data_IF_050951729739
#
_entry.id   IF_050951729739
#
_cell.length_a   1.000
_cell.length_b   1.000
_cell.length_c   1.000
_cell.angle_alpha   90.00
_cell.angle_beta   90.00
_cell.angle_gamma   90.00
#
_symmetry.space_group_name_H-M   'P 1'
#
loop_
_entity.id
_entity.type
_entity.pdbx_description
1 polymer ?
#
# COMPACT_ATOMS: atom_id res chain seq x y z
N UNK A 1 35.36 5.00 -82.57
CA UNK A 1 34.61 5.08 -81.45
C UNK A 1 35.17 4.36 -79.96
N UNK A 2 36.26 5.08 -79.76
CA UNK A 2 36.82 5.37 -78.38
C UNK A 2 36.24 5.57 -77.35
N UNK A 3 35.22 5.08 -76.59
CA UNK A 3 34.99 5.88 -75.47
C UNK A 3 35.68 5.57 -74.09
N UNK A 4 36.31 7.06 -73.64
CA UNK A 4 36.96 6.53 -72.28
C UNK A 4 36.40 6.68 -71.05
N UNK A 5 36.43 5.50 -69.56
CA UNK A 5 36.25 5.96 -68.71
C UNK A 5 37.08 6.37 -67.94
N UNK A 6 36.59 7.40 -67.33
CA UNK A 6 38.22 8.15 -66.27
C UNK A 6 36.78 7.83 -64.91
N UNK A 7 36.73 7.36 -63.67
CA UNK A 7 36.23 7.87 -62.39
C UNK A 7 36.88 7.53 -61.44
N UNK A 8 37.14 8.27 -60.90
CA UNK A 8 38.51 8.72 -59.87
C UNK A 8 38.45 7.76 -58.35
N UNK A 9 39.29 7.21 -57.83
CA UNK A 9 39.92 7.56 -56.43
C UNK A 9 38.72 8.08 -55.13
N UNK A 10 39.04 6.53 -54.74
CA UNK A 10 38.76 6.58 -53.03
C UNK A 10 37.59 7.92 -52.40
N UNK A 11 36.81 7.53 -51.46
CA UNK A 11 36.65 8.18 -50.29
C UNK A 11 36.10 7.23 -49.14
N UNK A 12 37.05 6.63 -48.24
CA UNK A 12 36.83 5.52 -46.77
C UNK A 12 35.96 6.85 -46.55
N UNK A 13 34.56 6.62 -45.96
CA UNK A 13 33.78 6.60 -45.04
C UNK A 13 33.97 5.71 -43.75
N UNK A 14 34.65 5.97 -42.96
CA UNK A 14 34.73 5.44 -41.58
C UNK A 14 33.52 5.63 -40.88
N UNK A 15 32.44 5.27 -40.83
CA UNK A 15 31.25 5.31 -40.11
C UNK A 15 31.64 4.66 -38.75
N UNK A 16 32.33 4.97 -37.89
CA UNK A 16 32.11 4.48 -36.50
C UNK A 16 30.67 4.99 -35.99
N UNK A 17 30.17 3.72 -36.01
CA UNK A 17 28.48 3.88 -35.12
C UNK A 17 28.99 4.17 -33.39
N UNK A 18 29.03 4.83 -33.16
CA UNK A 18 29.05 4.74 -31.65
C UNK A 18 28.15 3.96 -30.75
N UNK A 19 28.79 3.02 -30.06
CA UNK A 19 27.55 2.09 -29.66
C UNK A 19 27.01 3.48 -28.10
N UNK A 20 25.98 3.88 -28.21
CA UNK A 20 25.68 4.68 -27.30
C UNK A 20 25.75 4.12 -26.12
N UNK A 21 26.31 3.85 -24.92
CA UNK A 21 25.27 2.94 -23.76
C UNK A 21 25.21 3.96 -23.13
N UNK A 22 23.42 3.43 -23.27
CA UNK A 22 22.35 3.82 -22.49
C UNK A 22 22.95 3.52 -21.24
N UNK A 23 23.07 4.29 -20.05
CA UNK A 23 23.37 4.16 -18.99
C UNK A 23 22.13 4.69 -18.17
N UNK A 24 21.21 3.49 -18.45
CA UNK A 24 20.29 3.37 -17.79
C UNK A 24 20.18 3.98 -16.02
N UNK A 25 20.57 5.59 -16.19
CA UNK A 25 20.47 5.58 -14.35
C UNK A 25 19.06 5.44 -13.84
N UNK A 26 18.94 4.02 -13.11
CA UNK A 26 17.69 3.98 -12.50
C UNK A 26 17.71 4.30 -11.69
N UNK A 27 17.19 5.66 -10.90
CA UNK A 27 16.75 6.16 -10.22
C UNK A 27 16.54 5.20 -9.20
N UNK A 28 16.94 5.49 -7.86
CA UNK A 28 16.40 4.51 -6.65
C UNK A 28 14.81 4.77 -6.82
N UNK A 29 14.23 3.32 -6.89
CA UNK A 29 12.82 3.14 -6.78
C UNK A 29 12.26 4.27 -5.53
N UNK A 30 10.97 4.68 -6.03
CA UNK A 30 10.49 5.58 -5.08
C UNK A 30 9.55 4.68 -4.07
N UNK A 31 9.60 5.40 -2.84
CA UNK A 31 8.82 3.88 -1.56
C UNK A 31 7.52 3.41 -2.08
N UNK A 32 6.94 2.96 -1.64
CA UNK A 32 5.46 2.74 -1.72
C UNK A 32 5.40 2.90 -0.19
N UNK A 33 4.27 4.13 0.55
CA UNK A 33 3.53 4.17 1.64
C UNK A 33 2.82 3.63 2.25
N UNK A 34 2.43 3.19 3.22
CA UNK A 34 1.11 2.47 3.54
C UNK A 34 1.04 2.85 5.04
N UNK A 35 -0.61 3.59 5.17
CA UNK A 35 -0.93 3.82 6.40
C UNK A 35 -2.39 3.59 6.62
N UNK A 36 -2.84 4.02 7.99
CA UNK A 36 -4.38 4.10 8.13
C UNK A 36 -5.02 5.84 7.56
N UNK A 37 -5.76 5.68 6.87
CA UNK A 37 -6.60 6.76 6.52
C UNK A 37 -7.03 8.10 7.34
N UNK A 38 -6.77 7.15 8.17
CA UNK A 38 -6.76 8.49 9.88
C UNK A 38 -6.46 8.03 10.80
N UNK A 39 -5.39 8.74 11.86
CA UNK A 39 -4.53 7.84 13.34
C UNK A 39 -5.83 7.87 14.30
N UNK A 40 -7.16 8.40 14.52
CA UNK A 40 -8.67 8.07 15.01
C UNK A 40 -9.33 7.44 14.34
N UNK A 41 -10.60 6.70 14.75
CA UNK A 41 -11.87 6.54 14.33
C UNK A 41 -12.54 6.21 15.68
N UNK A 42 -13.45 7.24 15.45
CA UNK A 42 -14.60 7.02 16.36
C UNK A 42 -16.09 7.41 15.32
N UNK A 43 -16.49 6.24 15.65
CA UNK A 43 -18.07 6.66 14.98
C UNK A 43 -19.12 6.56 15.89
N UNK A 44 -19.21 7.52 16.92
CA UNK A 44 -20.11 7.44 18.06
C UNK A 44 -21.84 7.02 17.27
N UNK A 45 -21.97 7.77 16.22
CA UNK A 45 -23.05 7.69 15.75
C UNK A 45 -23.48 6.23 14.72
N UNK A 46 -22.55 5.84 14.56
CA UNK A 46 -22.64 3.85 14.13
C UNK A 46 -22.54 3.00 15.67
N UNK A 47 -22.91 1.54 15.31
CA UNK A 47 -22.42 0.67 15.70
C UNK A 47 -21.46 -0.18 14.71
N UNK A 48 -20.86 0.22 14.04
CA UNK A 48 -19.95 -0.05 12.84
C UNK A 48 -18.58 0.97 12.45
N UNK A 49 -17.30 0.77 12.67
CA UNK A 49 -16.26 1.40 12.62
C UNK A 49 -15.68 0.96 10.90
N UNK A 50 -15.71 1.54 9.82
CA UNK A 50 -14.98 0.44 8.72
C UNK A 50 -13.63 1.43 8.89
N UNK A 51 -12.54 0.82 9.22
CA UNK A 51 -11.45 1.32 9.57
C UNK A 51 -10.42 0.74 7.73
N UNK A 52 -9.77 2.03 7.45
CA UNK A 52 -9.16 2.12 6.09
C UNK A 52 -7.67 1.67 6.16
N UNK A 53 -7.33 1.09 5.67
CA UNK A 53 -5.68 1.38 5.50
C UNK A 53 -5.24 1.61 3.65
N UNK A 54 -4.55 2.75 3.33
CA UNK A 54 -3.86 3.49 2.31
C UNK A 54 -2.94 3.13 1.34
N UNK A 55 -2.51 2.56 0.41
CA UNK A 55 -1.66 2.79 -0.21
C UNK A 55 -1.36 4.05 -1.00
N UNK A 56 0.05 4.27 -1.35
CA UNK A 56 0.47 5.63 -2.22
C UNK A 56 1.75 5.06 -2.72
N UNK A 57 1.71 4.62 -3.79
CA UNK A 57 2.83 4.29 -5.01
C UNK A 57 3.58 5.90 -5.32
N UNK A 58 4.83 6.20 -4.96
CA UNK A 58 5.23 7.15 -5.35
C UNK A 58 5.89 7.51 -6.57
N UNK A 59 6.36 6.20 -7.09
CA UNK A 59 6.72 6.22 -8.71
C UNK A 59 5.68 4.77 -9.46
N UNK A 60 4.62 6.41 -10.14
CA UNK A 60 3.43 6.13 -10.60
C UNK A 60 3.88 5.66 -12.37
N UNK A 61 4.93 5.49 -12.16
CA UNK A 61 5.24 5.14 -13.85
C UNK A 61 5.98 3.51 -14.70
N UNK A 62 6.11 2.84 -12.92
CA UNK A 62 6.94 1.67 -13.51
C UNK A 62 5.74 0.21 -12.95
N UNK A 63 4.88 0.61 -13.33
CA UNK A 63 3.99 -0.23 -14.07
C UNK A 63 3.41 -1.08 -12.72
N UNK A 64 1.93 -0.95 -12.54
CA UNK A 64 1.11 -1.57 -11.88
C UNK A 64 1.24 -1.57 -10.05
N UNK A 65 0.50 -1.36 -9.31
CA UNK A 65 0.77 -1.02 -8.24
C UNK A 65 0.91 -2.85 -7.58
N UNK A 66 1.98 -3.07 -7.38
CA UNK A 66 2.48 -4.86 -7.58
C UNK A 66 1.74 -5.05 -6.34
N UNK A 67 1.84 -6.42 -6.00
CA UNK A 67 1.40 -7.08 -4.58
C UNK A 67 2.55 -7.14 -3.75
N UNK A 68 2.11 -6.28 -2.49
CA UNK A 68 2.22 -6.28 -0.92
C UNK A 68 1.23 -6.34 -0.29
N UNK A 69 2.63 -6.57 1.04
CA UNK A 69 2.03 -7.14 2.16
C UNK A 69 2.31 -6.88 3.41
N UNK A 70 1.48 -6.24 4.36
CA UNK A 70 1.73 -5.42 5.96
C UNK A 70 0.73 -6.76 7.10
N UNK A 71 1.94 -6.54 8.13
CA UNK A 71 1.44 -7.09 9.23
C UNK A 71 0.17 -5.89 9.82
N UNK A 72 -1.29 -6.44 10.16
CA UNK A 72 -1.46 -5.45 11.33
C UNK A 72 -2.09 -6.56 12.47
N UNK A 73 -1.58 -5.66 13.59
CA UNK A 73 -1.93 -6.30 14.70
C UNK A 73 -2.78 -5.39 15.82
N UNK A 74 -3.15 -6.09 16.85
CA UNK A 74 -4.04 -5.32 17.74
C UNK A 74 -3.14 -4.98 18.68
N UNK A 75 -2.29 -4.09 19.59
CA UNK A 75 -1.41 -3.97 20.47
C UNK A 75 -1.96 -3.46 21.73
N UNK A 76 -2.83 -2.93 21.77
CA UNK A 76 -3.39 -2.88 22.96
C UNK A 76 -4.67 -2.14 22.80
N UNK A 77 -5.58 -1.67 24.08
CA UNK A 77 -6.96 -0.73 24.25
C UNK A 77 -7.50 -1.78 25.63
N UNK A 78 -8.67 -1.62 25.77
CA UNK A 78 -9.85 -1.68 26.97
C UNK A 78 -10.87 -2.51 26.06
N UNK A 79 -11.12 -3.03 24.77
CA UNK A 79 -11.62 -3.59 24.18
C UNK A 79 -11.45 -5.23 23.82
N UNK A 80 -12.29 -5.82 24.22
CA UNK A 80 -12.64 -7.50 24.45
C UNK A 80 -12.88 -8.40 22.89
N UNK A 81 -12.25 -8.87 22.25
CA UNK A 81 -12.97 -9.37 20.92
C UNK A 81 -14.00 -10.35 21.46
N UNK A 82 -15.28 -10.41 20.84
CA UNK A 82 -15.98 -11.49 21.31
C UNK A 82 -16.83 -10.65 22.10
N UNK A 83 -16.60 -10.10 23.15
CA UNK A 83 -17.28 -9.42 24.15
C UNK A 83 -17.82 -8.00 23.75
N UNK A 84 -16.94 -7.24 23.60
CA UNK A 84 -17.09 -5.91 22.95
C UNK A 84 -17.60 -5.48 21.69
N UNK A 85 -16.49 -6.05 20.86
CA UNK A 85 -16.51 -6.20 19.44
C UNK A 85 -16.49 -7.53 18.44
N UNK A 86 -16.90 -7.09 17.15
CA UNK A 86 -16.62 -8.60 16.35
C UNK A 86 -15.93 -7.37 15.44
N UNK A 87 -14.93 -8.49 14.86
CA UNK A 87 -13.90 -7.97 13.75
C UNK A 87 -14.17 -8.24 12.15
N UNK A 88 -14.83 -8.30 11.16
CA UNK A 88 -14.52 -8.83 9.86
C UNK A 88 -13.57 -8.20 8.55
N UNK A 89 -12.83 -8.97 8.29
CA UNK A 89 -11.64 -8.72 7.31
C UNK A 89 -12.59 -9.49 6.40
N UNK A 90 -12.53 -9.35 5.40
CA UNK A 90 -12.69 -9.99 3.68
C UNK A 90 -13.61 -10.68 3.72
N UNK A 91 -14.67 -10.29 4.46
CA UNK A 91 -15.87 -11.32 4.66
C UNK A 91 -16.58 -12.13 6.07
N UNK A 92 -15.49 -12.31 6.20
CA UNK A 92 -14.99 -13.64 7.63
C UNK A 92 -15.07 -12.62 9.16
N UNK A 93 -15.35 -13.31 9.85
CA UNK A 93 -15.12 -12.76 11.69
C UNK A 93 -13.81 -13.31 12.04
N UNK A 94 -12.90 -11.90 11.56
CA UNK A 94 -11.51 -13.17 12.09
C UNK A 94 -10.39 -12.03 13.00
N UNK A 95 -9.36 -12.43 13.23
CA UNK A 95 -8.40 -11.45 14.05
C UNK A 95 -7.70 -10.67 12.95
N UNK A 96 -6.69 -9.94 13.09
CA UNK A 96 -6.00 -9.16 12.49
C UNK A 96 -4.29 -9.87 11.82
N UNK A 97 -3.92 -9.94 11.01
CA UNK A 97 -2.99 -10.35 10.34
C UNK A 97 -1.95 -9.61 9.26
N UNK A 98 -2.10 -10.43 8.57
CA UNK A 98 -0.54 -10.22 7.17
C UNK A 98 -2.19 -9.42 6.46
N UNK A 99 -2.19 -7.89 5.95
CA UNK A 99 -2.72 -7.78 4.67
C UNK A 99 -1.81 -7.98 3.78
N UNK A 100 -2.77 -8.33 2.57
CA UNK A 100 -2.40 -8.17 1.45
C UNK A 100 -3.16 -7.31 0.74
N UNK A 101 -2.73 -6.89 -0.30
CA UNK A 101 -3.22 -5.98 -1.20
C UNK A 101 -2.72 -6.34 -3.15
N UNK A 102 -3.51 -6.92 -3.45
CA UNK A 102 -3.23 -7.47 -4.30
C UNK A 102 -2.78 -6.40 -5.60
N UNK A 103 -2.62 -6.85 -6.79
CA UNK A 103 -2.19 -5.88 -7.70
C UNK A 103 -3.22 -4.80 -7.92
N UNK A 104 -3.03 -3.54 -7.67
CA UNK A 104 -3.53 -2.44 -8.83
C UNK A 104 -4.66 -2.03 -7.13
N UNK A 105 -4.76 -2.97 -6.00
CA UNK A 105 -5.32 -2.30 -5.30
C UNK A 105 -4.62 -1.34 -4.08
N UNK A 106 -5.43 0.06 -3.70
CA UNK A 106 -4.80 0.52 -3.12
C UNK A 106 -5.37 1.16 -1.99
N UNK A 107 -6.47 0.23 -1.53
CA UNK A 107 -7.74 0.26 -0.23
C UNK A 107 -7.41 -1.00 0.11
N UNK A 108 -7.36 -1.68 1.20
CA UNK A 108 -7.86 -2.13 1.96
C UNK A 108 -9.02 -1.78 3.71
N UNK A 109 -10.19 -2.42 3.52
CA UNK A 109 -10.88 -2.29 4.63
C UNK A 109 -11.31 -3.35 5.37
N UNK A 110 -10.84 -3.32 6.81
CA UNK A 110 -11.61 -4.00 7.64
C UNK A 110 -13.11 -3.38 8.59
N UNK A 111 -14.27 -4.12 9.13
CA UNK A 111 -15.20 -3.18 9.70
C UNK A 111 -15.09 -3.95 11.78
N UNK A 112 -15.15 -3.51 12.15
CA UNK A 112 -15.26 -3.48 13.58
C UNK A 112 -16.78 -3.09 14.09
N UNK A 113 -17.46 -3.92 14.52
CA UNK A 113 -19.00 -3.79 15.22
C UNK A 113 -19.22 -3.80 16.35
N UNK A 114 -19.60 -2.66 17.41
CA UNK A 114 -19.99 -2.86 18.92
C UNK A 114 -20.78 -4.03 19.33
N UNK A 115 -20.41 -4.78 20.05
CA UNK A 115 -21.61 -5.57 20.88
C UNK A 115 -22.76 -5.34 21.67
N UNK A 116 -23.37 -5.98 21.43
CA UNK A 116 -24.86 -5.40 22.39
C UNK A 116 -24.69 -5.10 24.06
N UNK A 117 -23.96 -4.41 24.66
CA UNK A 117 -23.37 -4.75 26.14
C UNK A 117 -22.27 -4.40 26.26
N UNK A 118 -21.44 -4.00 25.50
CA UNK A 118 -19.86 -3.51 25.48
C UNK A 118 -19.44 -2.34 26.24
N UNK A 119 -20.95 -1.59 26.56
CA UNK A 119 -20.79 -0.52 26.87
C UNK A 119 -20.17 0.93 26.44
N UNK A 120 -19.95 2.22 26.76
CA UNK A 120 -19.31 3.25 25.66
C UNK A 120 -17.65 3.56 26.20
N UNK A 121 -16.95 3.71 25.22
CA UNK A 121 -15.54 4.55 25.06
C UNK A 121 -14.09 3.25 25.20
N UNK A 122 -15.24 2.32 24.76
CA UNK A 122 -13.96 0.57 24.73
C UNK A 122 -12.65 1.09 23.48
N UNK A 123 -11.70 0.72 23.81
CA UNK A 123 -10.88 1.34 22.86
C UNK A 123 -10.06 -0.02 22.46
N UNK A 124 -9.35 0.11 21.00
CA UNK A 124 -8.69 -0.58 20.55
C UNK A 124 -7.16 0.54 20.23
N UNK A 125 -5.89 -0.26 20.43
CA UNK A 125 -5.02 0.39 19.56
C UNK A 125 -4.17 -0.86 18.28
N UNK A 126 -4.49 -0.42 17.04
CA UNK A 126 -3.91 -1.43 16.22
C UNK A 126 -2.58 -0.10 15.62
N UNK A 127 -1.83 -1.17 15.00
CA UNK A 127 -0.54 -1.19 14.41
C UNK A 127 -0.05 -1.98 12.80
N UNK A 128 0.45 -1.12 11.83
CA UNK A 128 1.11 -1.85 11.12
C UNK A 128 2.35 -1.85 11.46
N UNK A 129 3.46 -2.94 10.74
CA UNK A 129 4.38 -3.49 10.98
C UNK A 129 5.21 -4.40 9.83
N UNK A 130 5.97 -4.55 9.52
CA UNK A 130 6.98 -5.67 8.49
C UNK A 130 6.31 -5.02 7.03
N UNK A 131 6.06 -4.06 6.85
CA UNK A 131 5.66 -4.33 5.16
C UNK A 131 7.00 -5.13 3.88
N UNK A 132 6.28 -5.79 3.42
CA UNK A 132 6.53 -6.50 1.97
C UNK A 132 6.35 -6.28 0.88
N UNK A 133 6.91 -6.00 0.35
CA UNK A 133 7.35 -5.78 -1.26
C UNK A 133 8.17 -5.96 -2.51
N UNK A 134 7.83 -5.83 -3.60
CA UNK A 134 8.99 -5.30 -4.46
C UNK A 134 9.84 -4.42 -4.75
N UNK A 135 8.71 -3.68 -4.52
CA UNK A 135 9.61 -2.18 -4.30
C UNK A 135 9.71 -1.48 -2.50
N UNK A 136 10.92 -0.51 -2.06
CA UNK A 136 11.34 -0.51 -1.17
C UNK A 136 9.50 -0.21 -0.40
N UNK A 137 8.83 -0.05 0.99
CA UNK A 137 7.59 -0.05 0.96
C UNK A 137 7.76 0.54 2.83
N UNK A 138 7.51 1.65 2.85
CA UNK A 138 7.62 2.43 4.23
C UNK A 138 6.34 2.98 4.88
N UNK A 139 5.66 2.86 6.30
CA UNK A 139 4.80 3.14 6.96
C UNK A 139 4.77 4.70 6.86
N UNK A 140 3.77 5.30 6.53
CA UNK A 140 2.83 6.59 6.55
C UNK A 140 2.77 7.35 7.46
N UNK A 141 2.26 8.39 7.51
CA UNK A 141 2.05 9.33 8.98
C UNK A 141 1.19 8.75 9.86
N UNK A 142 0.65 7.85 9.86
CA UNK A 142 -0.90 6.77 10.60
C UNK A 142 -0.23 5.53 10.39
N UNK A 143 1.13 5.37 10.83
CA UNK A 143 1.18 3.57 11.41
C UNK A 143 0.47 2.97 12.32
N UNK A 144 -0.35 3.70 13.65
CA UNK A 144 -1.10 3.36 13.89
C UNK A 144 -2.32 3.92 14.52
N UNK A 145 -3.31 3.39 14.55
CA UNK A 145 -4.81 4.01 14.61
C UNK A 145 -5.35 3.44 15.90
N UNK A 146 -5.95 4.34 16.71
CA UNK A 146 -7.05 4.67 17.56
C UNK A 146 -8.11 4.36 17.59
N UNK A 147 -9.02 3.01 18.11
CA UNK A 147 -10.20 3.35 17.72
C UNK A 147 -11.29 3.15 19.06
N UNK A 148 -12.49 3.95 18.90
CA UNK A 148 -13.00 4.30 19.88
C UNK A 148 -14.58 3.27 19.57
N UNK A 149 -14.61 2.85 20.54
CA UNK A 149 -15.55 1.64 20.13
C UNK A 149 -17.02 2.04 21.14
N UNK A 150 -18.06 2.68 20.80
CA UNK A 150 -19.05 2.85 21.78
C UNK A 150 -20.83 2.05 21.32
N UNK A 151 -21.02 1.32 22.08
CA UNK A 151 -21.94 0.14 21.90
C UNK A 151 -23.19 1.30 21.92
N UNK A 152 -25.01 1.10 21.24
CA UNK A 152 -25.40 1.42 21.05
C UNK A 152 -26.16 1.02 22.87
N UNK A 153 -26.97 2.21 23.18
CA UNK A 153 -27.67 1.83 24.74
C UNK A 153 -28.74 0.85 24.10
N UNK A 154 -28.96 0.20 25.21
CA UNK A 154 -29.64 -0.92 25.56
C UNK A 154 -31.18 -0.75 25.18
#
# INVERSE_FOLDING_TARGET
>A
MQSFKRFAVAAFAVFMLAAGLTVSVRGEPMPTVIGFDRGTYDDSASSQIVVRITRVDQEPSLGENEQFSVECTINGGTAVQGVDYRLVFDGAVQGLGTITFPPGVREQRFTISALKGAGTQKTLVIGLTNPTGPAPVELGDNPVAKITINAPAR
#
